data_IF_743637933057
#
_entry.id   IF_743637933057
#
_cell.length_a   1.000
_cell.length_b   1.000
_cell.length_c   1.000
_cell.angle_alpha   90.00
_cell.angle_beta   90.00
_cell.angle_gamma   90.00
#
_symmetry.space_group_name_H-M   'P 1'
#
loop_
_entity.id
_entity.type
_entity.pdbx_description
1 polymer ?
#
# COMPACT_ATOMS: atom_id res chain seq x y z
N UNK A 1 -3.30 4.17 -22.75
CA UNK A 1 -3.17 4.27 -24.36
C UNK A 1 -2.20 3.83 -24.98
N UNK A 2 -1.57 3.19 -25.52
CA UNK A 2 -0.20 3.44 -26.13
C UNK A 2 -0.76 3.44 -27.44
N UNK A 3 -0.13 4.96 -28.30
CA UNK A 3 -0.49 4.57 -30.13
C UNK A 3 0.33 3.80 -30.61
N UNK A 4 0.09 2.84 -31.92
CA UNK A 4 1.28 2.41 -33.08
C UNK A 4 1.89 3.65 -33.47
N UNK A 5 3.22 3.01 -33.96
CA UNK A 5 3.88 3.57 -34.18
C UNK A 5 4.43 2.61 -35.87
N UNK A 6 4.65 3.51 -37.17
CA UNK A 6 4.65 2.47 -38.16
C UNK A 6 5.93 2.85 -38.63
N UNK A 7 6.75 1.51 -38.31
CA UNK A 7 8.18 1.36 -38.76
C UNK A 7 8.12 0.86 -40.02
N UNK A 8 8.78 2.20 -41.25
CA UNK A 8 9.02 2.14 -42.64
C UNK A 8 9.58 0.56 -43.03
N UNK A 9 11.00 0.19 -42.12
CA UNK A 9 11.48 -0.96 -42.57
C UNK A 9 11.28 -1.87 -41.95
N UNK A 10 10.31 -2.56 -41.24
CA UNK A 10 9.37 -3.77 -41.41
C UNK A 10 8.45 -3.53 -42.02
N UNK A 11 8.07 -2.17 -42.57
CA UNK A 11 6.08 -2.06 -42.99
C UNK A 11 5.72 -2.95 -42.35
N UNK A 12 5.78 -2.60 -40.96
CA UNK A 12 4.34 -2.71 -39.69
C UNK A 12 4.82 -1.59 -38.91
N UNK A 13 3.22 -1.90 -38.58
CA UNK A 13 3.26 -1.21 -37.11
C UNK A 13 3.27 -1.38 -35.80
N UNK A 14 4.02 -0.81 -34.82
CA UNK A 14 4.57 -2.02 -33.20
C UNK A 14 4.20 -0.66 -32.49
N UNK A 15 4.47 -1.55 -31.49
CA UNK A 15 3.39 -0.92 -30.05
C UNK A 15 5.00 -0.98 -29.08
N UNK A 16 4.62 -0.16 -28.44
CA UNK A 16 5.57 -0.21 -26.17
C UNK A 16 4.41 -0.80 -25.81
N UNK A 17 4.81 -1.71 -25.00
CA UNK A 17 3.70 -2.18 -24.33
C UNK A 17 4.58 -1.79 -22.72
N UNK A 18 3.30 -0.93 -22.04
CA UNK A 18 4.00 -0.81 -20.74
C UNK A 18 3.03 -1.24 -19.77
N UNK A 19 4.18 -2.44 -19.32
CA UNK A 19 3.92 -3.70 -18.43
C UNK A 19 3.72 -2.80 -16.33
N UNK A 20 2.53 -2.84 -15.88
CA UNK A 20 2.28 -2.75 -14.40
C UNK A 20 3.19 -3.31 -13.52
N UNK A 21 4.12 -2.57 -12.60
CA UNK A 21 4.82 -3.01 -11.42
C UNK A 21 3.94 -4.38 -10.93
N UNK A 22 4.67 -5.40 -10.23
CA UNK A 22 4.01 -6.51 -9.36
C UNK A 22 3.24 -7.24 -10.50
N UNK A 23 3.66 -7.44 -11.35
CA UNK A 23 2.86 -7.99 -12.29
C UNK A 23 3.33 -10.12 -12.59
N UNK A 24 2.61 -10.81 -12.28
CA UNK A 24 2.66 -12.34 -12.21
C UNK A 24 3.35 -12.84 -13.56
N UNK A 25 4.55 -13.71 -13.30
CA UNK A 25 4.59 -14.78 -14.06
C UNK A 25 3.69 -15.32 -15.30
N UNK A 26 3.45 -15.89 -16.50
CA UNK A 26 2.30 -15.72 -16.96
C UNK A 26 1.88 -14.61 -18.79
N UNK A 27 0.79 -14.94 -19.05
CA UNK A 27 0.45 -14.43 -19.90
C UNK A 27 -0.55 -13.02 -19.48
N UNK A 28 -0.20 -12.38 -20.35
CA UNK A 28 -0.72 -10.27 -20.15
C UNK A 28 -1.99 -10.36 -21.24
N UNK A 29 -2.72 -10.18 -20.43
CA UNK A 29 -3.66 -9.74 -21.51
C UNK A 29 -3.66 -8.15 -22.06
N UNK A 30 -4.03 -8.16 -23.21
CA UNK A 30 -4.20 -6.63 -23.83
C UNK A 30 -5.19 -6.75 -24.63
N UNK A 31 -5.59 -5.79 -25.44
CA UNK A 31 -6.47 -5.36 -26.42
C UNK A 31 -6.28 -4.62 -27.20
N UNK A 32 -5.82 -4.87 -28.91
CA UNK A 32 -5.55 -3.91 -29.60
C UNK A 32 -7.03 -2.81 -30.27
N UNK A 33 -7.56 -1.53 -30.52
CA UNK A 33 -8.39 -1.01 -31.27
C UNK A 33 -7.64 -0.62 -32.31
N UNK A 34 -8.56 -0.96 -33.42
CA UNK A 34 -8.23 -0.08 -34.60
C UNK A 34 -8.85 1.23 -34.64
N UNK A 35 -9.01 1.99 -34.67
CA UNK A 35 -9.26 3.77 -34.57
C UNK A 35 -10.38 3.49 -36.16
N UNK A 36 -9.64 2.85 -37.11
CA UNK A 36 -10.39 3.67 -39.02
C UNK A 36 -11.46 2.40 -38.87
N UNK A 37 -11.91 1.70 -38.14
CA UNK A 37 -13.27 0.99 -38.36
C UNK A 37 -14.00 0.97 -37.07
N UNK A 38 -14.74 1.83 -36.48
CA UNK A 38 -15.74 1.31 -35.40
C UNK A 38 -15.67 0.86 -33.69
N UNK A 39 -13.93 1.43 -33.95
CA UNK A 39 -13.72 0.95 -32.39
C UNK A 39 -13.15 -0.63 -32.34
N UNK A 40 -13.06 -1.23 -33.15
CA UNK A 40 -13.14 -2.57 -33.27
C UNK A 40 -11.89 -3.47 -32.58
N UNK A 41 -12.03 -3.83 -31.21
CA UNK A 41 -10.93 -4.82 -30.31
C UNK A 41 -10.92 -5.74 -30.55
N UNK A 42 -9.78 -6.22 -30.99
CA UNK A 42 -8.59 -7.41 -30.95
C UNK A 42 -8.49 -7.59 -29.58
N UNK A 43 -8.88 -9.11 -28.95
CA UNK A 43 -8.61 -9.25 -27.84
C UNK A 43 -6.95 -9.72 -27.67
N UNK A 44 -6.13 -9.84 -26.94
CA UNK A 44 -5.27 -11.28 -27.27
C UNK A 44 -5.34 -12.35 -27.04
N UNK A 45 -6.25 -13.13 -26.77
CA UNK A 45 -6.68 -14.39 -26.48
C UNK A 45 -7.23 -15.00 -27.90
N UNK A 46 -7.33 -14.06 -28.44
CA UNK A 46 -7.65 -14.50 -30.27
C UNK A 46 -6.58 -14.67 -30.86
N UNK A 47 -5.35 -13.94 -30.47
CA UNK A 47 -4.30 -14.12 -31.19
C UNK A 47 -3.73 -15.19 -31.04
N UNK A 48 -2.98 -16.20 -32.21
CA UNK A 48 -2.10 -17.40 -31.77
C UNK A 48 -0.94 -16.85 -30.60
N UNK A 49 -0.23 -18.30 -30.28
CA UNK A 49 0.53 -18.50 -29.29
C UNK A 49 1.92 -17.31 -29.52
N UNK A 50 2.39 -17.50 -30.25
CA UNK A 50 3.73 -16.44 -30.57
C UNK A 50 3.41 -15.41 -30.68
N UNK A 51 1.81 -14.67 -30.83
CA UNK A 51 1.66 -13.00 -30.63
C UNK A 51 1.19 -12.55 -28.93
N UNK A 52 1.13 -13.67 -28.42
CA UNK A 52 0.87 -13.66 -26.63
C UNK A 52 2.20 -12.79 -25.66
N UNK A 53 2.04 -12.00 -25.15
CA UNK A 53 2.77 -10.83 -24.08
C UNK A 53 3.02 -12.08 -23.17
N UNK A 54 4.15 -12.51 -22.63
CA UNK A 54 4.28 -13.50 -21.58
C UNK A 54 5.61 -12.90 -20.67
N UNK A 55 5.19 -12.81 -19.39
CA UNK A 55 6.46 -11.97 -18.52
C UNK A 55 6.80 -13.91 -18.40
N UNK A 56 7.98 -13.68 -18.76
CA UNK A 56 8.82 -14.81 -18.49
C UNK A 56 9.56 -15.63 -17.08
N UNK A 57 9.48 -14.85 -16.46
CA UNK A 57 9.96 -14.02 -15.11
C UNK A 57 9.76 -13.21 -14.10
N UNK A 58 9.15 -13.10 -12.85
CA UNK A 58 8.63 -12.06 -12.39
C UNK A 58 9.61 -12.55 -10.72
N UNK A 59 10.72 -11.44 -10.27
CA UNK A 59 11.95 -11.98 -9.32
C UNK A 59 11.19 -10.85 -8.03
N UNK A 60 10.54 -9.86 -8.44
CA UNK A 60 10.40 -8.76 -7.33
C UNK A 60 8.85 -8.71 -7.43
N UNK A 61 7.91 -9.60 -7.11
CA UNK A 61 6.76 -9.43 -7.16
C UNK A 61 6.24 -9.17 -5.63
N UNK A 62 5.98 -8.04 -5.58
CA UNK A 62 5.32 -7.66 -3.88
C UNK A 62 3.82 -7.20 -4.07
N UNK A 63 2.57 -8.39 -3.34
CA UNK A 63 1.38 -8.17 -3.37
C UNK A 63 1.00 -8.64 -1.92
N UNK A 64 2.09 -8.23 -0.94
CA UNK A 64 1.65 -7.85 0.79
C UNK A 64 1.83 -6.30 0.76
N UNK A 65 1.16 -6.25 1.91
CA UNK A 65 1.06 -4.76 2.09
C UNK A 65 2.22 -4.20 3.19
N UNK A 66 2.38 -3.35 4.11
CA UNK A 66 3.36 -3.66 4.79
C UNK A 66 2.84 -4.22 6.17
N UNK A 67 4.04 -4.33 7.02
CA UNK A 67 3.75 -5.59 7.96
C UNK A 67 4.47 -4.87 9.30
N UNK A 68 3.42 -4.75 10.29
CA UNK A 68 4.08 -4.25 11.91
C UNK A 68 4.89 -5.45 12.35
N UNK A 69 6.32 -5.17 12.73
CA UNK A 69 6.82 -6.36 13.10
C UNK A 69 7.02 -6.27 14.59
N UNK A 70 7.07 -5.09 15.07
CA UNK A 70 7.26 -4.46 16.69
C UNK A 70 5.95 -3.71 16.92
N UNK A 71 5.83 -3.66 18.62
CA UNK A 71 4.78 -2.54 19.14
C UNK A 71 5.37 -2.35 20.44
N UNK A 72 5.86 -1.16 20.69
CA UNK A 72 6.02 -0.91 22.24
C UNK A 72 4.70 0.70 22.54
N UNK A 73 4.52 0.86 24.06
CA UNK A 73 4.07 1.52 24.19
C UNK A 73 4.40 3.14 24.91
N UNK A 74 4.23 4.24 24.80
CA UNK A 74 4.84 4.95 24.69
C UNK A 74 4.36 5.67 26.26
N UNK A 75 4.90 5.70 27.30
CA UNK A 75 4.60 6.14 28.36
C UNK A 75 3.84 7.66 28.82
N UNK A 76 2.64 7.13 29.27
CA UNK A 76 2.16 9.01 29.49
C UNK A 76 2.78 10.04 29.93
N UNK A 77 2.57 10.89 29.30
CA UNK A 77 3.22 12.68 29.64
C UNK A 77 1.80 13.09 30.04
N UNK A 78 2.45 14.33 31.29
CA UNK A 78 1.22 15.27 32.31
C UNK A 78 1.51 16.52 30.82
N UNK A 79 0.08 17.19 30.76
CA UNK A 79 0.23 18.16 30.23
C UNK A 79 -0.86 18.70 30.96
N UNK A 80 -1.32 20.22 31.18
CA UNK A 80 -1.80 21.07 32.12
C UNK A 80 -3.59 20.15 31.86
N UNK A 81 -4.27 19.89 31.23
CA UNK A 81 -5.28 19.12 31.27
C UNK A 81 -5.50 17.78 30.30
N UNK A 82 -4.75 17.22 30.06
CA UNK A 82 -4.87 16.27 28.77
C UNK A 82 -3.23 15.42 29.61
N UNK A 83 -3.42 14.12 29.45
CA UNK A 83 -2.73 13.16 29.36
C UNK A 83 -2.21 12.43 27.85
N UNK A 84 -1.18 12.53 27.80
CA UNK A 84 -0.26 12.11 25.96
C UNK A 84 0.26 10.97 26.21
N UNK A 85 -0.23 9.99 25.75
CA UNK A 85 0.31 8.21 25.71
C UNK A 85 0.71 8.12 24.37
N UNK A 86 0.85 7.04 23.40
CA UNK A 86 0.69 6.30 22.63
C UNK A 86 1.75 5.28 22.17
N UNK A 87 1.78 4.76 21.11
CA UNK A 87 2.20 3.72 20.17
C UNK A 87 3.80 4.27 19.53
N UNK A 88 4.67 3.21 19.60
CA UNK A 88 6.29 3.23 18.40
C UNK A 88 6.10 1.63 17.79
N UNK A 89 5.58 1.70 16.44
CA UNK A 89 5.36 0.75 15.31
C UNK A 89 6.45 0.31 14.53
N UNK A 90 7.44 -0.84 14.82
CA UNK A 90 7.93 -0.96 13.27
C UNK A 90 7.64 -1.32 12.22
N UNK A 91 7.34 -0.73 11.30
CA UNK A 91 6.53 -1.00 9.87
C UNK A 91 7.94 -1.37 8.75
N UNK A 92 7.60 -2.61 8.06
CA UNK A 92 8.29 -3.23 7.41
C UNK A 92 7.79 -3.49 6.36
N UNK A 93 8.09 -2.65 4.90
CA UNK A 93 7.94 -3.48 3.88
C UNK A 93 9.08 -3.03 2.58
N UNK A 94 9.41 -4.19 1.75
CA UNK A 94 10.64 -4.78 1.07
C UNK A 94 10.25 -4.19 0.12
N UNK A 95 9.47 -3.91 -0.83
CA UNK A 95 9.55 -3.21 -1.84
C UNK A 95 8.59 -1.95 -2.73
N UNK A 96 7.45 -2.11 -2.02
CA UNK A 96 6.52 -0.96 -2.26
C UNK A 96 6.83 0.46 -1.60
N UNK A 97 6.70 0.00 -0.15
CA UNK A 97 7.40 1.18 0.97
C UNK A 97 6.23 1.51 1.31
N UNK A 98 5.93 1.87 2.60
CA UNK A 98 5.08 2.40 3.17
C UNK A 98 4.36 3.75 3.24
N UNK A 99 3.01 3.34 2.58
CA UNK A 99 2.54 5.05 2.16
C UNK A 99 1.53 6.00 3.61
N UNK A 100 1.10 5.04 4.30
CA UNK A 100 -0.16 5.78 5.47
C UNK A 100 -0.46 3.89 5.82
N UNK A 101 -1.09 4.40 7.17
CA UNK A 101 -2.17 3.60 8.05
C UNK A 101 -3.12 4.55 9.00
N UNK A 102 -3.66 3.84 10.03
CA UNK A 102 -4.19 4.05 10.72
C UNK A 102 -4.22 3.19 12.06
N UNK A 103 -4.03 3.32 12.96
CA UNK A 103 -4.83 2.68 13.99
C UNK A 103 -5.95 2.92 14.62
N UNK A 104 -7.15 2.14 15.21
CA UNK A 104 -8.20 2.28 16.07
C UNK A 104 -7.49 1.97 17.87
N UNK A 105 -7.49 2.92 18.68
CA UNK A 105 -7.33 2.49 20.13
C UNK A 105 -8.75 2.99 20.74
N UNK A 106 -9.02 1.81 21.96
CA UNK A 106 -9.88 1.68 22.38
C UNK A 106 -9.80 1.45 24.20
N UNK A 107 -10.11 2.33 24.97
CA UNK A 107 -9.74 2.27 26.54
C UNK A 107 -10.75 1.45 27.39
N UNK A 108 -10.43 0.56 28.03
CA UNK A 108 -10.81 -0.23 29.24
C UNK A 108 -12.27 0.05 29.66
N UNK A 109 -11.91 0.98 29.61
CA UNK A 109 -13.34 1.49 30.24
C UNK A 109 -13.87 2.27 30.20
N UNK A 110 -13.54 3.42 29.07
CA UNK A 110 -14.27 4.54 28.90
C UNK A 110 -14.84 3.97 27.45
N UNK A 111 -14.52 3.19 26.74
CA UNK A 111 -14.90 2.47 25.58
C UNK A 111 -14.89 3.24 24.19
N UNK A 112 -14.11 4.48 24.70
CA UNK A 112 -14.28 5.71 23.39
C UNK A 112 -12.37 4.80 22.09
N UNK A 113 -13.23 5.39 21.15
CA UNK A 113 -12.80 4.58 19.89
C UNK A 113 -11.54 6.51 19.69
N UNK A 114 -10.80 5.71 19.38
CA UNK A 114 -9.42 6.64 19.12
C UNK A 114 -8.82 6.21 17.49
N UNK A 115 -9.14 7.09 16.45
CA UNK A 115 -8.35 6.93 15.25
C UNK A 115 -6.96 7.98 14.75
N UNK A 116 -6.36 7.25 15.01
CA UNK A 116 -4.32 7.48 15.16
C UNK A 116 -4.29 7.44 14.10
N UNK A 117 -4.12 8.42 12.62
CA UNK A 117 -3.04 8.34 11.24
C UNK A 117 -1.57 7.97 11.53
N UNK A 118 -1.32 7.26 10.98
CA UNK A 118 -0.06 6.93 10.77
C UNK A 118 0.47 7.31 9.65
N UNK A 119 1.42 8.32 9.45
CA UNK A 119 2.07 8.65 7.89
C UNK A 119 3.43 8.99 7.71
N UNK A 120 4.07 9.62 6.83
CA UNK A 120 5.63 9.91 7.53
C UNK A 120 5.71 11.03 7.94
N UNK A 121 4.96 11.81 8.23
CA UNK A 121 5.45 13.06 9.65
C UNK A 121 5.59 11.87 10.72
N UNK A 122 5.21 10.71 10.95
CA UNK A 122 5.31 10.36 12.02
C UNK A 122 6.47 9.41 12.44
N UNK A 123 7.35 9.47 11.26
CA UNK A 123 8.59 8.28 11.23
C UNK A 123 9.27 8.80 11.83
N UNK A 124 9.52 8.18 13.15
CA UNK A 124 10.88 8.78 14.30
C UNK A 124 12.31 8.58 13.24
N UNK A 125 12.67 7.06 12.89
CA UNK A 125 13.80 6.91 12.65
C UNK A 125 13.75 5.69 11.22
N UNK A 126 14.64 5.51 10.62
CA UNK A 126 14.17 4.95 9.45
C UNK A 126 13.96 4.79 8.31
N UNK A 127 13.54 4.66 7.21
CA UNK A 127 12.80 4.67 5.67
C UNK A 127 11.58 4.49 5.51
N UNK A 128 10.88 4.53 4.16
CA UNK A 128 9.63 3.80 3.86
C UNK A 128 9.28 2.57 3.89
N UNK A 129 10.56 1.81 3.58
CA UNK A 129 10.90 0.77 3.54
C UNK A 129 11.03 -0.31 4.69
N UNK A 130 11.97 0.61 5.95
CA UNK A 130 11.70 -0.03 7.28
C UNK A 130 11.74 1.18 8.03
N UNK A 131 10.52 1.31 8.90
CA UNK A 131 10.62 2.59 9.25
C UNK A 131 9.94 2.27 11.00
N UNK A 132 10.43 3.04 11.88
CA UNK A 132 9.68 3.16 13.48
C UNK A 132 9.17 4.57 13.54
N UNK A 133 7.50 4.15 13.41
CA UNK A 133 6.71 5.45 13.56
C UNK A 133 6.73 5.69 15.16
N UNK A 134 6.36 7.14 15.54
CA UNK A 134 5.63 7.56 16.62
C UNK A 134 4.34 8.12 16.62
N UNK A 135 3.11 7.31 17.06
CA UNK A 135 2.02 8.11 17.21
C UNK A 135 1.07 8.19 18.52
N UNK A 136 0.60 9.07 18.92
CA UNK A 136 -0.15 9.74 19.80
C UNK A 136 -0.83 10.07 19.68
N UNK A 137 -1.61 9.96 20.96
CA UNK A 137 -3.47 10.46 21.37
C UNK A 137 -3.78 10.88 22.43
N UNK A 138 -4.60 12.10 22.86
CA UNK A 138 -4.34 12.95 23.98
C UNK A 138 -5.88 11.77 24.71
N UNK A 139 -5.90 12.34 25.86
CA UNK A 139 -7.35 11.81 26.81
C UNK A 139 -7.20 12.74 28.35
N UNK A 140 -8.40 12.78 28.33
CA UNK A 140 -9.05 14.21 29.63
C UNK A 140 -8.64 13.84 31.15
N UNK A 141 -8.06 14.85 31.76
CA UNK A 141 -7.93 14.60 33.27
C UNK A 141 -8.85 15.62 33.95
N UNK A 142 -9.29 15.03 35.08
CA UNK A 142 -8.79 13.52 35.95
C UNK A 142 -9.33 12.25 35.03
N UNK A 143 -8.51 11.48 34.98
CA UNK A 143 -8.45 9.85 34.55
C UNK A 143 -8.67 8.96 35.81
N UNK A 144 -9.40 7.70 35.05
CA UNK A 144 -8.90 6.61 36.16
C UNK A 144 -8.18 5.58 35.21
N UNK A 145 -7.22 5.06 35.92
CA UNK A 145 -6.05 3.98 35.11
C UNK A 145 -7.21 3.09 34.38
N UNK A 146 -6.45 3.00 33.02
CA UNK A 146 -7.29 2.29 32.17
C UNK A 146 -6.13 1.83 31.23
N UNK A 147 -6.53 0.35 30.75
CA UNK A 147 -5.67 -0.36 29.13
C UNK A 147 -6.33 0.25 27.89
N UNK A 148 -4.99 0.48 27.57
CA UNK A 148 -5.64 0.66 25.75
C UNK A 148 -4.75 -0.09 25.13
N UNK A 149 -6.02 -0.46 23.90
CA UNK A 149 -6.07 -1.86 23.41
C UNK A 149 -6.34 -1.31 21.69
N UNK A 150 -4.94 -1.69 21.24
CA UNK A 150 -5.15 -1.18 19.56
C UNK A 150 -6.38 -2.60 18.93
N UNK A 151 -7.32 -2.60 18.91
CA UNK A 151 -8.50 -3.14 18.09
C UNK A 151 -9.36 -3.32 16.80
N UNK A 152 -8.07 -1.98 15.76
CA UNK A 152 -7.97 -1.78 14.23
C UNK A 152 -6.90 -1.92 14.26
N UNK A 153 -6.52 -2.57 13.41
CA UNK A 153 -5.14 -1.55 12.18
C UNK A 153 -5.04 -1.75 10.61
N UNK A 154 -5.02 -0.75 9.84
CA UNK A 154 -4.63 -0.84 8.51
C UNK A 154 -3.45 -0.20 8.40
N UNK A 155 -2.81 -0.76 7.28
CA UNK A 155 -1.34 -0.15 6.52
C UNK A 155 -1.01 -0.11 4.81
N UNK A 156 -0.87 0.67 4.26
CA UNK A 156 -1.03 0.29 2.78
C UNK A 156 0.34 0.95 2.26
N UNK A 157 1.02 0.07 1.44
CA UNK A 157 1.89 0.57 0.53
C UNK A 157 1.20 1.82 -0.77
N UNK A 158 2.70 1.94 -1.05
CA UNK A 158 2.56 3.19 -2.35
C UNK A 158 2.09 2.78 -3.85
N UNK A 159 1.59 1.16 -3.97
CA UNK A 159 0.82 0.26 -5.14
C UNK A 159 -0.69 0.21 -4.83
N UNK A 160 -1.07 0.62 -3.41
CA UNK A 160 -2.30 -0.05 -2.85
C UNK A 160 -2.63 -1.36 -2.35
N UNK A 161 -1.79 -1.93 -1.74
CA UNK A 161 -1.46 -3.54 -1.10
C UNK A 161 -1.07 -3.01 0.25
N UNK A 162 -2.46 -3.53 0.69
CA UNK A 162 -2.52 -3.31 2.66
C UNK A 162 -2.55 -4.14 3.32
N UNK A 163 -2.38 -4.31 4.48
CA UNK A 163 -2.52 -5.49 5.37
C UNK A 163 -3.16 -4.47 6.75
N UNK A 164 -4.68 -5.50 7.43
CA UNK A 164 -5.15 -4.97 8.19
C UNK A 164 -5.13 -6.38 8.89
N UNK A 165 -5.68 -5.83 10.87
CA UNK A 165 -5.95 -6.73 11.76
C UNK A 165 -7.52 -6.06 12.38
N UNK A 166 -8.24 -6.84 12.68
CA UNK A 166 -9.64 -7.09 12.95
C UNK A 166 -9.22 -7.82 14.46
#
# INVERSE_FOLDING_TARGET
TVYSNYNKNLKQFEFEFNIPMNIKTGNVSYFITLDSRDNVNYFSFSLPIEYQLRIKESKNIDLFGPVVTNVKTIPSIAGKDKLKTGYTLEIKDNSNGFKYGYIIVKGSNDMTERNITIDSSNLFIGTVYRGVYSVYFEYDIPCITQTFSIVYAYFEDTQGYFTEFN
#
